data_IF_834604081393
#
_entry.id   IF_834604081393
#
_cell.length_a   1.000
_cell.length_b   1.000
_cell.length_c   1.000
_cell.angle_alpha   90.00
_cell.angle_beta   90.00
_cell.angle_gamma   90.00
#
_symmetry.space_group_name_H-M   'P 1'
#
loop_
_entity.id
_entity.type
_entity.pdbx_description
1 polymer ?
#
# COMPACT_ATOMS: atom_id res chain seq x y z
N UNK A 1 -3.18 -14.52 8.15
CA UNK A 1 -2.54 -13.54 8.93
C UNK A 1 -2.15 -12.42 7.97
N UNK A 2 -2.02 -11.12 8.08
CA UNK A 2 -1.41 -10.28 7.26
C UNK A 2 -1.33 -8.93 8.39
N UNK A 3 -0.19 -8.24 7.80
CA UNK A 3 0.53 -7.23 8.09
C UNK A 3 -0.03 -6.15 8.20
N UNK A 4 -0.05 -5.54 9.74
CA UNK A 4 -1.38 -4.36 9.76
C UNK A 4 -0.03 -2.74 9.30
N UNK A 5 -0.46 -1.97 8.59
CA UNK A 5 0.31 -1.40 8.08
C UNK A 5 -0.14 0.25 8.28
N UNK A 6 0.03 1.30 8.36
CA UNK A 6 0.09 2.92 7.91
C UNK A 6 0.18 3.71 6.95
N UNK A 7 -0.31 4.25 5.88
CA UNK A 7 -0.15 4.76 4.90
C UNK A 7 -0.03 6.57 5.13
N UNK A 8 1.29 6.53 5.17
CA UNK A 8 2.35 7.91 5.94
C UNK A 8 1.69 8.88 5.09
N UNK A 9 1.18 9.14 3.64
CA UNK A 9 0.73 10.48 2.88
C UNK A 9 -0.99 10.75 2.96
N UNK A 10 -1.52 9.60 3.72
CA UNK A 10 -3.35 9.57 4.00
C UNK A 10 -3.53 9.31 5.07
N UNK A 11 -2.86 9.02 5.91
CA UNK A 11 -3.55 8.81 7.28
C UNK A 11 -4.17 7.70 7.80
N UNK A 12 -4.08 6.78 6.63
CA UNK A 12 -5.38 5.21 6.89
C UNK A 12 -4.28 3.72 7.52
N UNK A 13 -5.52 3.43 7.74
CA UNK A 13 -4.89 1.93 8.37
C UNK A 13 -4.89 0.86 7.20
N UNK A 14 -4.70 0.13 7.31
CA UNK A 14 -4.98 -1.16 6.33
C UNK A 14 -3.98 -2.74 6.71
N UNK A 15 -4.71 -3.81 6.00
CA UNK A 15 -3.81 -4.53 5.96
C UNK A 15 -3.23 -5.65 4.61
N UNK A 16 -1.80 -5.80 4.70
CA UNK A 16 -1.09 -5.97 3.28
C UNK A 16 -1.84 -7.73 3.39
N UNK A 17 -2.39 -7.91 1.86
CA UNK A 17 -2.84 -9.16 1.48
C UNK A 17 -2.11 -9.76 0.25
N UNK A 18 -1.53 -8.72 -0.68
CA UNK A 18 -0.27 -9.43 -1.11
C UNK A 18 0.96 -8.29 -1.61
N UNK A 19 2.11 -8.65 -2.07
CA UNK A 19 3.03 -7.79 -2.66
C UNK A 19 3.37 -8.68 -3.91
N UNK A 20 3.80 -7.51 -4.79
CA UNK A 20 4.44 -7.60 -6.09
C UNK A 20 5.89 -6.65 -5.68
N UNK A 21 7.10 -7.92 -6.59
CA UNK A 21 8.26 -7.19 -6.50
C UNK A 21 8.53 -5.77 -7.22
N UNK A 22 7.48 -5.54 -8.38
CA UNK A 22 7.59 -4.57 -8.87
C UNK A 22 6.35 -3.98 -9.26
N UNK A 23 6.10 -2.78 -10.01
CA UNK A 23 4.83 -2.40 -9.89
C UNK A 23 3.95 -3.28 -10.96
N UNK A 24 2.75 -3.90 -10.88
CA UNK A 24 2.41 -4.27 -12.16
C UNK A 24 0.64 -4.48 -12.11
N UNK A 25 0.21 -3.03 -12.13
CA UNK A 25 -1.27 -2.27 -12.20
C UNK A 25 -0.97 -1.56 -13.99
N UNK A 26 -2.63 -1.19 -13.90
CA UNK A 26 -2.49 -0.20 -15.21
C UNK A 26 -1.31 1.04 -15.41
N UNK A 27 -0.92 1.57 -16.52
CA UNK A 27 -0.34 2.81 -16.57
C UNK A 27 -1.54 4.06 -16.25
N UNK A 28 -2.35 3.82 -16.43
CA UNK A 28 -3.83 4.93 -16.64
C UNK A 28 -3.69 5.33 -14.83
N UNK A 29 -4.06 3.70 -14.16
CA UNK A 29 -4.08 4.31 -12.82
C UNK A 29 -2.81 4.65 -12.03
N UNK A 30 -1.92 4.20 -12.44
CA UNK A 30 -0.09 4.87 -11.98
C UNK A 30 -0.39 6.54 -12.08
N UNK A 31 -0.59 6.93 -12.83
CA UNK A 31 -0.55 8.02 -13.70
C UNK A 31 -1.78 9.13 -12.82
N UNK A 32 -2.87 8.23 -12.40
CA UNK A 32 -3.92 9.06 -11.29
C UNK A 32 -4.05 8.79 -10.05
N UNK A 33 -3.51 7.54 -9.84
CA UNK A 33 -3.65 7.50 -8.30
C UNK A 33 -2.28 7.83 -7.31
N UNK A 34 -1.18 7.48 -8.36
CA UNK A 34 0.41 7.34 -7.46
C UNK A 34 0.61 8.67 -7.30
N UNK A 35 0.07 9.91 -6.78
CA UNK A 35 0.38 10.69 -6.82
C UNK A 35 2.17 11.40 -6.30
N UNK A 36 2.49 10.74 -5.72
CA UNK A 36 4.35 10.93 -5.72
C UNK A 36 4.72 10.38 -6.74
N UNK A 37 4.40 9.55 -7.71
CA UNK A 37 4.97 8.66 -8.89
C UNK A 37 6.62 7.65 -8.23
N UNK A 38 5.65 7.37 -7.34
CA UNK A 38 7.34 6.08 -6.79
C UNK A 38 7.64 5.15 -7.69
N UNK A 39 8.69 4.72 -7.52
CA UNK A 39 9.74 4.06 -8.82
C UNK A 39 8.92 2.31 -8.38
N UNK A 40 8.17 2.17 -9.93
CA UNK A 40 7.56 1.12 -10.68
C UNK A 40 8.64 -0.11 -10.46
N UNK A 41 9.71 0.11 -10.53
CA UNK A 41 11.20 -1.10 -9.98
C UNK A 41 11.23 -1.49 -8.41
N UNK A 42 10.39 -0.99 -8.03
CA UNK A 42 10.43 -1.52 -6.40
C UNK A 42 9.02 -2.30 -6.11
N UNK A 43 9.15 -3.02 -4.86
CA UNK A 43 7.76 -3.72 -4.29
C UNK A 43 6.55 -2.84 -4.08
N UNK A 44 5.61 -3.47 -4.50
CA UNK A 44 4.52 -2.80 -4.25
C UNK A 44 2.88 -3.55 -3.52
N UNK A 45 2.51 -2.95 -2.86
CA UNK A 45 1.51 -3.91 -1.66
C UNK A 45 0.12 -3.38 -2.10
N UNK A 46 -0.69 -4.50 -2.21
CA UNK A 46 -1.94 -4.78 -1.67
C UNK A 46 -2.32 -4.50 -0.43
N UNK A 47 -3.02 -3.70 -0.27
CA UNK A 47 -3.76 -3.44 0.95
C UNK A 47 -5.10 -2.87 1.35
N UNK A 48 -5.49 -3.99 2.06
CA UNK A 48 -7.05 -3.82 2.21
C UNK A 48 -7.50 -3.11 3.30
N UNK A 49 -8.18 -1.85 3.29
CA UNK A 49 -8.38 -0.85 4.30
C UNK A 49 -9.77 -1.52 5.55
N UNK A 50 -10.11 -0.75 6.39
CA UNK A 50 -11.02 -1.61 7.44
C UNK A 50 -12.67 -1.13 6.45
N UNK A 51 -12.54 -0.69 5.61
CA UNK A 51 -13.83 -0.36 5.04
C UNK A 51 -14.15 -1.38 3.80
N UNK A 52 -13.21 -2.36 3.38
CA UNK A 52 -13.21 -3.13 2.53
C UNK A 52 -12.92 -3.43 1.29
N UNK A 53 -12.22 -1.75 1.17
CA UNK A 53 -11.62 -1.41 -0.04
C UNK A 53 -10.39 -1.65 -0.22
N UNK A 54 -9.63 -2.20 -1.61
CA UNK A 54 -8.33 -2.47 -2.15
C UNK A 54 -7.79 -1.39 -2.63
N UNK A 55 -6.68 -1.34 -1.93
CA UNK A 55 -5.82 -0.65 -2.87
C UNK A 55 -3.82 -1.07 -3.10
N UNK A 56 -3.39 0.16 -3.90
CA UNK A 56 -2.18 -0.76 -4.31
C UNK A 56 -1.06 0.62 -3.96
N UNK A 57 -0.12 0.19 -3.46
CA UNK A 57 0.49 1.13 -2.53
C UNK A 57 2.38 1.00 -2.56
N UNK A 58 3.25 1.42 -2.93
CA UNK A 58 4.63 1.41 -3.08
C UNK A 58 4.93 1.38 -1.35
N UNK A 59 5.93 0.41 -1.18
CA UNK A 59 6.60 0.17 0.05
C UNK A 59 6.96 1.44 0.67
N UNK A 60 7.64 2.70 0.17
CA UNK A 60 7.79 3.70 0.73
C UNK A 60 6.86 4.50 0.84
N UNK A 61 5.20 3.98 0.88
CA UNK A 61 4.41 4.82 1.78
C UNK A 61 3.66 4.51 2.86
N UNK A 62 4.00 3.56 2.79
CA UNK A 62 3.86 2.54 4.09
C UNK A 62 5.23 2.47 5.42
N UNK A 63 4.31 2.41 6.35
CA UNK A 63 5.01 1.78 7.39
C UNK A 63 4.22 0.70 8.25
N UNK A 64 5.22 0.30 8.88
CA UNK A 64 4.53 -1.11 10.18
C UNK A 64 3.70 -0.35 11.26
N UNK A 65 2.58 -0.45 11.15
CA UNK A 65 1.13 -0.30 12.10
C UNK A 65 2.45 -0.27 13.26
N UNK A 66 2.30 0.24 14.71
CA UNK A 66 3.03 -0.25 15.76
C UNK A 66 1.62 -1.34 16.51
N UNK A 67 2.19 -2.58 16.61
CA UNK A 67 0.94 -3.85 16.79
C UNK A 67 0.64 -3.26 18.03
N UNK A 68 -0.73 -3.10 18.10
CA UNK A 68 -1.47 -3.22 19.24
C UNK A 68 -1.09 -4.50 20.19
N UNK A 69 -0.05 -4.78 21.07
CA UNK A 69 0.29 -6.09 21.89
C UNK A 69 -0.48 -5.18 23.43
N UNK A 70 -1.84 -5.77 23.13
CA UNK A 70 -2.57 -5.90 24.40
C UNK A 70 -3.29 -7.53 24.77
#
# INVERSE_FOLDING_TARGET
FGQQVHHKLFGYYGVIVAVDSCYKGEEHWYEMMARSHPPKEKPWYHVKKSDGMQTYVAERNLEVSPATNN
#
